data_IF_395926420111
#
_entry.id   IF_395926420111
#
_cell.length_a   1.000
_cell.length_b   1.000
_cell.length_c   1.000
_cell.angle_alpha   90.00
_cell.angle_beta   90.00
_cell.angle_gamma   90.00
#
_symmetry.space_group_name_H-M   'P 1'
#
loop_
_entity.id
_entity.type
_entity.pdbx_description
1 polymer ?
#
# COMPACT_ATOMS: atom_id res chain seq x y z
N UNK A 1 -25.39 4.02 13.56
CA UNK A 1 -24.33 3.83 13.29
C UNK A 1 -24.03 3.99 12.17
N UNK A 2 -24.23 4.20 11.06
CA UNK A 2 -24.07 4.79 9.61
C UNK A 2 -22.78 5.49 9.36
N UNK A 3 -23.10 6.94 10.02
CA UNK A 3 -22.41 8.16 10.19
C UNK A 3 -20.53 7.41 10.49
N UNK A 4 -20.77 6.57 11.54
CA UNK A 4 -19.94 6.37 12.02
C UNK A 4 -18.68 5.04 11.08
N UNK A 5 -19.50 4.34 10.95
CA UNK A 5 -19.07 3.37 9.34
C UNK A 5 -18.31 4.40 8.18
N UNK A 6 -19.46 5.20 7.91
CA UNK A 6 -18.65 5.96 6.95
C UNK A 6 -17.82 6.98 6.84
N UNK A 7 -17.37 7.59 8.19
CA UNK A 7 -16.22 8.11 8.77
C UNK A 7 -15.31 6.88 9.11
N UNK A 8 -15.66 6.09 9.23
CA UNK A 8 -14.06 5.28 9.15
C UNK A 8 -13.83 4.42 7.87
N UNK A 9 -14.73 4.24 6.67
CA UNK A 9 -14.56 4.17 5.57
C UNK A 9 -13.49 5.67 4.92
N UNK A 10 -14.23 6.75 5.04
CA UNK A 10 -13.23 8.42 4.75
C UNK A 10 -11.76 8.27 5.14
N UNK A 11 -11.65 7.37 6.33
CA UNK A 11 -10.59 7.82 7.28
C UNK A 11 -9.63 6.57 6.31
N UNK A 12 -10.02 5.39 5.89
CA UNK A 12 -9.31 4.39 5.52
C UNK A 12 -8.93 4.91 3.76
N UNK A 13 -9.82 5.37 2.97
CA UNK A 13 -9.87 6.28 1.82
C UNK A 13 -8.59 7.39 1.78
N UNK A 14 -8.93 8.33 2.45
CA UNK A 14 -8.08 9.03 2.80
C UNK A 14 -6.75 8.86 3.54
N UNK A 15 -6.14 7.78 4.23
CA UNK A 15 -5.24 7.11 4.23
C UNK A 15 -4.45 6.44 3.11
N UNK A 16 -5.35 5.59 2.84
CA UNK A 16 -4.78 4.53 1.17
C UNK A 16 -4.22 5.33 0.25
N UNK A 17 -4.98 7.00 0.27
CA UNK A 17 -4.51 7.57 -0.89
C UNK A 17 -2.93 8.56 -0.20
N UNK A 18 -2.53 8.42 0.93
CA UNK A 18 -1.43 9.26 1.35
C UNK A 18 -0.11 8.12 1.79
N UNK A 19 -0.36 6.82 1.90
CA UNK A 19 0.43 6.19 1.80
C UNK A 19 1.20 5.55 0.93
N UNK A 20 1.56 6.67 0.24
CA UNK A 20 2.35 6.60 -1.07
C UNK A 20 3.85 7.44 -0.06
N UNK A 21 3.42 7.96 0.77
CA UNK A 21 4.82 8.52 1.38
C UNK A 21 5.40 7.98 2.33
N UNK A 22 5.05 6.67 3.01
CA UNK A 22 5.66 5.66 3.92
C UNK A 22 5.79 6.39 5.22
N UNK A 23 5.44 7.29 5.66
CA UNK A 23 5.68 8.16 6.84
C UNK A 23 4.23 7.43 7.78
N UNK A 24 3.55 6.69 6.83
CA UNK A 24 1.64 6.94 7.45
C UNK A 24 1.25 5.70 7.79
N UNK A 25 1.93 4.87 7.43
CA UNK A 25 1.39 2.84 8.10
C UNK A 25 1.71 3.10 9.61
N UNK A 26 2.17 3.47 10.21
CA UNK A 26 2.45 3.55 11.53
C UNK A 26 1.36 4.10 12.57
N UNK A 27 1.44 5.27 12.07
CA UNK A 27 -0.26 5.99 12.18
C UNK A 27 -1.61 5.55 11.85
N UNK A 28 -1.74 5.11 10.60
CA UNK A 28 -2.90 4.35 10.80
C UNK A 28 -3.12 2.99 11.20
N UNK A 29 -1.92 1.95 11.42
CA UNK A 29 -2.05 0.81 12.37
C UNK A 29 -2.11 1.53 13.93
N UNK A 30 -1.79 2.44 14.48
CA UNK A 30 -1.82 3.66 15.87
C UNK A 30 -3.13 3.57 16.01
N UNK A 31 -3.82 4.04 14.75
CA UNK A 31 -5.61 3.95 15.12
C UNK A 31 -6.16 2.84 14.94
N UNK A 32 -5.73 1.60 14.14
CA UNK A 32 -6.90 0.69 14.13
C UNK A 32 -6.39 -0.08 15.38
N UNK A 33 -5.35 0.03 16.17
CA UNK A 33 -4.85 -0.67 17.56
C UNK A 33 -5.83 0.17 18.54
N UNK A 34 -6.41 1.45 18.32
CA UNK A 34 -6.64 1.99 19.47
C UNK A 34 -8.59 1.84 19.66
N UNK A 35 -8.57 1.60 18.22
CA UNK A 35 -10.47 1.47 17.88
C UNK A 35 -11.23 0.49 17.28
N UNK A 36 -10.30 -0.93 17.11
CA UNK A 36 -10.41 -2.20 16.77
C UNK A 36 -10.21 -3.06 17.70
N UNK A 37 -11.08 -3.51 18.01
CA UNK A 37 -11.35 -4.43 19.38
C UNK A 37 -10.29 -5.89 18.57
N UNK A 38 -9.39 -6.28 19.81
CA UNK A 38 -8.88 -7.33 19.25
C UNK A 38 -9.50 -8.78 18.51
N UNK A 39 -8.96 -9.44 17.56
CA UNK A 39 -9.83 -10.55 16.33
C UNK A 39 -9.43 -10.75 15.16
N UNK A 40 -10.05 -11.34 14.11
CA UNK A 40 -9.58 -11.55 13.08
C UNK A 40 -9.84 -10.05 11.85
N UNK A 41 -10.82 -9.13 12.55
CA UNK A 41 -11.49 -7.99 12.07
C UNK A 41 -10.17 -7.31 11.97
N UNK A 42 -9.62 -7.32 13.02
CA UNK A 42 -8.69 -6.17 13.33
C UNK A 42 -7.02 -6.54 12.41
N UNK A 43 -6.89 -8.27 12.42
CA UNK A 43 -6.08 -8.33 11.70
C UNK A 43 -5.96 -8.08 9.98
N UNK A 44 -6.89 -8.73 9.69
CA UNK A 44 -7.19 -8.54 8.46
C UNK A 44 -6.85 -7.12 7.95
N UNK A 45 -7.54 -6.19 9.02
CA UNK A 45 -7.49 -4.49 8.24
C UNK A 45 -5.83 -3.93 8.25
N UNK A 46 -5.22 -4.23 9.46
CA UNK A 46 -3.61 -4.20 9.82
C UNK A 46 -3.16 -4.92 8.02
N UNK A 47 -2.84 -6.18 8.10
CA UNK A 47 -2.47 -7.10 6.85
C UNK A 47 -2.98 -6.12 5.71
N UNK A 48 -4.17 -5.88 5.62
CA UNK A 48 -4.41 -4.81 4.57
C UNK A 48 -3.50 -3.38 4.41
N UNK A 49 -3.74 -2.77 5.53
CA UNK A 49 -3.06 -2.03 5.59
C UNK A 49 -1.37 -1.85 5.33
N UNK A 50 -1.06 -2.91 5.52
CA UNK A 50 0.36 -3.16 5.48
C UNK A 50 0.86 -3.44 3.81
N UNK A 51 0.05 -3.78 3.64
CA UNK A 51 -0.08 -4.54 1.60
C UNK A 51 0.04 -3.21 0.77
N UNK A 52 -0.95 -2.30 0.92
CA UNK A 52 -1.57 -1.12 0.88
C UNK A 52 -0.35 -0.10 0.92
N UNK A 53 -0.28 0.37 2.44
CA UNK A 53 1.14 1.42 2.78
C UNK A 53 2.45 0.95 1.61
N UNK A 54 2.32 -0.19 1.52
CA UNK A 54 3.85 -0.84 0.44
C UNK A 54 3.57 -0.81 -1.13
N UNK A 55 2.16 -0.46 -1.48
CA UNK A 55 1.99 -0.46 -2.69
C UNK A 55 2.58 0.91 -3.07
N UNK A 56 3.31 1.07 -4.42
CA UNK A 56 3.91 1.66 -4.79
C UNK A 56 4.11 1.53 -6.45
N UNK A 57 3.35 3.14 -7.06
CA UNK A 57 3.50 3.13 -8.46
C UNK A 57 2.41 2.02 -8.95
N UNK A 58 1.37 1.31 -8.31
CA UNK A 58 0.27 0.79 -8.80
C UNK A 58 0.81 -0.48 -8.52
N UNK A 59 1.96 -1.17 -8.49
CA UNK A 59 2.17 -2.19 -8.80
C UNK A 59 1.30 -3.14 -7.67
N UNK A 60 0.72 -4.44 -7.81
CA UNK A 60 1.36 -5.20 -9.10
C UNK A 60 0.41 -4.82 -10.20
N UNK A 61 -0.98 -4.04 -9.70
CA UNK A 61 -1.73 -3.96 -10.90
C UNK A 61 -1.84 -2.66 -12.37
N UNK A 62 -0.30 -1.77 -11.98
CA UNK A 62 -0.39 -1.11 -13.02
C UNK A 62 1.37 -1.37 -13.32
N UNK A 63 1.64 -2.16 -13.59
CA UNK A 63 3.16 -2.51 -13.89
C UNK A 63 3.74 -1.56 -14.76
N UNK A 64 3.63 -1.47 -15.79
CA UNK A 64 3.85 0.03 -16.99
C UNK A 64 3.94 1.50 -15.47
N UNK A 65 3.49 1.88 -14.89
CA UNK A 65 3.76 2.74 -14.29
C UNK A 65 5.07 2.66 -13.42
N UNK A 66 5.03 1.66 -12.76
CA UNK A 66 6.84 1.21 -12.08
C UNK A 66 7.77 1.48 -13.40
N UNK A 67 7.57 0.68 -14.37
CA UNK A 67 8.48 0.91 -15.69
C UNK A 67 8.58 2.45 -16.01
N UNK A 68 7.61 3.44 -16.02
CA UNK A 68 7.74 4.60 -16.47
C UNK A 68 8.19 5.58 -15.53
N UNK A 69 7.83 5.05 -13.83
CA UNK A 69 8.45 5.75 -13.10
C UNK A 69 10.11 5.76 -12.92
N UNK A 70 10.87 4.09 -12.57
CA UNK A 70 11.76 3.93 -13.22
C UNK A 70 12.59 4.29 -14.44
N UNK A 71 12.27 4.81 -15.54
CA UNK A 71 12.96 4.82 -16.51
C UNK A 71 12.84 6.34 -16.73
N UNK A 72 11.84 7.44 -16.21
CA UNK A 72 11.93 9.13 -15.86
C UNK A 72 13.17 9.18 -15.16
N UNK A 73 13.03 8.69 -13.58
CA UNK A 73 14.30 9.24 -12.78
C UNK A 73 15.55 8.78 -13.03
N UNK A 74 15.40 7.44 -13.38
CA UNK A 74 17.48 7.22 -13.30
C UNK A 74 17.52 5.87 -14.97
N UNK A 75 16.27 6.26 -15.91
CA UNK A 75 16.72 5.60 -17.03
C UNK A 75 17.05 4.00 -16.76
N UNK A 76 16.33 3.49 -15.57
CA UNK A 76 16.23 2.18 -15.47
C UNK A 76 15.02 1.25 -15.82
N UNK A 77 15.04 -0.21 -15.91
CA UNK A 77 14.29 -0.66 -16.20
C UNK A 77 13.27 -0.89 -14.55
N UNK A 78 12.03 -0.82 -14.64
CA UNK A 78 11.21 -1.06 -13.50
C UNK A 78 10.76 -2.40 -13.18
N UNK A 79 11.02 -3.14 -11.86
CA UNK A 79 10.32 -4.27 -11.78
C UNK A 79 9.13 -4.18 -10.63
N UNK A 80 8.44 -4.57 -10.35
CA UNK A 80 7.11 -5.09 -9.62
C UNK A 80 7.50 -6.01 -8.52
N UNK A 81 7.90 -5.82 -7.63
CA UNK A 81 8.40 -7.07 -6.07
C UNK A 81 7.29 -7.30 -5.29
N UNK A 82 5.95 -7.71 -5.77
CA UNK A 82 5.12 -7.78 -5.15
C UNK A 82 4.48 -6.23 -5.32
N UNK A 83 4.27 -5.69 -4.31
CA UNK A 83 3.42 -4.44 -3.91
C UNK A 83 4.72 -3.01 -4.32
N UNK A 84 5.62 -3.42 -4.23
CA UNK A 84 6.72 -2.65 -4.29
C UNK A 84 7.20 -2.42 -5.72
N UNK A 85 7.73 -1.22 -6.30
CA UNK A 85 8.30 -0.70 -7.04
C UNK A 85 10.10 -1.21 -6.90
N UNK A 86 10.60 -1.57 -7.70
CA UNK A 86 12.28 -1.61 -7.58
C UNK A 86 12.92 -1.39 -9.11
N UNK A 87 13.80 -0.44 -9.25
CA UNK A 87 14.71 0.12 -10.31
C UNK A 87 15.65 -0.42 -10.85
N UNK A 88 15.88 -1.23 -11.57
CA UNK A 88 17.01 -1.88 -12.18
C UNK A 88 17.24 -3.66 -10.96
N UNK A 89 16.39 -4.00 -10.60
CA UNK A 89 16.29 -4.93 -9.68
C UNK A 89 15.16 -5.83 -9.78
N UNK A 90 15.81 -7.13 -11.35
CA UNK A 90 14.54 -8.01 -11.61
C UNK A 90 13.65 -9.10 -10.42
N UNK A 91 12.74 -9.38 -10.58
CA UNK A 91 12.25 -10.09 -9.81
C UNK A 91 12.91 -11.99 -10.08
N UNK A 92 13.64 -12.57 -9.10
CA UNK A 92 14.25 -13.52 -9.05
C UNK A 92 13.24 -15.11 -9.55
N UNK A 93 11.61 -14.57 -9.24
CA UNK A 93 10.84 -15.34 -9.42
C UNK A 93 9.36 -14.62 -10.49
N UNK A 94 9.19 -15.15 -11.10
CA UNK A 94 7.58 -15.03 -11.83
C UNK A 94 6.24 -14.60 -10.78
N UNK A 95 5.95 -14.00 -10.36
CA UNK A 95 4.79 -13.38 -9.73
C UNK A 95 3.59 -13.95 -10.11
N UNK A 96 3.24 -15.22 -10.53
CA UNK A 96 1.73 -15.27 -11.31
C UNK A 96 0.49 -15.09 -10.27
#
# INVERSE_FOLDING_TARGET
MQAKRTILLLLLLGMVALSSCGLREKHVQGLVNKFVPAGIVKNLLQAGIHKVAKMQYGCPIIKDYCSFHCNDLEKHEGYCHGTKCKCNIPNQYELF
#
